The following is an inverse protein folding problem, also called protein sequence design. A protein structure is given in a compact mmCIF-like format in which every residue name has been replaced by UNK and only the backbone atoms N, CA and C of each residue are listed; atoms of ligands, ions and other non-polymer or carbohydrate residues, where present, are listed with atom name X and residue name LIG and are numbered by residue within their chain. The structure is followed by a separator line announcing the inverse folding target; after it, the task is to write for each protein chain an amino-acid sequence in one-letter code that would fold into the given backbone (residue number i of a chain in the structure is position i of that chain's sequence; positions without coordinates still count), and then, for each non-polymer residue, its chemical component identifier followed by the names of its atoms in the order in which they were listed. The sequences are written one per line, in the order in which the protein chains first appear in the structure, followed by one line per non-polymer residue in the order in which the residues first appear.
data_IF_929170175707
#
_entry.id   IF_929170175707
#
_cell.length_a   1.000
_cell.length_b   1.000
_cell.length_c   1.000
_cell.angle_alpha   90.00
_cell.angle_beta   90.00
_cell.angle_gamma   90.00
#
_symmetry.space_group_name_H-M   'P 1'
#
loop_
_entity.id
_entity.type
_entity.pdbx_description
1 polymer ?
#
# COMPACT_ATOMS: atom_id res chain seq x y z
N UNK A 1 10.93 -16.16 -22.97
CA UNK A 1 11.94 -16.23 -22.26
C UNK A 1 11.51 -15.65 -20.75
N UNK A 2 12.28 -16.38 -19.83
CA UNK A 2 11.90 -16.06 -18.37
C UNK A 2 13.07 -14.81 -17.99
N UNK A 3 12.61 -13.69 -17.74
CA UNK A 3 14.12 -12.96 -16.72
C UNK A 3 14.79 -13.73 -15.68
N UNK A 4 16.22 -13.48 -15.67
CA UNK A 4 16.75 -13.73 -14.19
C UNK A 4 16.58 -13.65 -13.95
N UNK A 5 16.43 -14.75 -12.17
CA UNK A 5 15.79 -14.65 -10.61
C UNK A 5 16.81 -13.52 -10.10
N UNK A 6 17.62 -12.31 -10.63
CA UNK A 6 18.31 -11.59 -10.15
C UNK A 6 17.76 -10.08 -10.81
N UNK A 7 16.99 -10.27 -11.61
CA UNK A 7 16.43 -8.68 -12.06
C UNK A 7 15.29 -8.26 -11.33
N UNK A 8 15.62 -6.72 -11.36
CA UNK A 8 14.78 -5.86 -10.52
C UNK A 8 13.19 -6.21 -9.98
N UNK A 9 12.31 -6.66 -9.43
CA UNK A 9 11.18 -6.63 -9.22
C UNK A 9 10.72 -5.73 -9.07
N UNK A 10 9.69 -5.09 -9.91
CA UNK A 10 9.09 -3.96 -9.99
C UNK A 10 7.39 -4.54 -10.74
N UNK A 11 6.73 -3.81 -10.17
CA UNK A 11 5.38 -3.72 -9.94
C UNK A 11 4.08 -2.74 -9.11
N UNK A 12 3.57 -2.66 -9.49
CA UNK A 12 1.61 -2.51 -9.08
C UNK A 12 1.17 -3.10 -8.11
N UNK A 13 0.90 -2.55 -6.53
CA UNK A 13 0.26 -2.80 -5.74
C UNK A 13 -1.10 -2.18 -5.13
N UNK A 14 -2.26 -3.07 -4.62
CA UNK A 14 -3.26 -2.01 -4.42
C UNK A 14 -3.73 -1.79 -3.05
N UNK A 15 -3.47 -1.04 -2.57
CA UNK A 15 -3.94 -0.74 -1.23
C UNK A 15 -5.19 -0.47 -0.55
N UNK A 16 -5.85 -0.33 0.52
CA UNK A 16 -7.17 -0.44 0.59
C UNK A 16 -7.05 0.26 2.05
N UNK A 17 -7.06 1.64 2.67
CA UNK A 17 -6.95 2.24 3.44
C UNK A 17 -7.90 2.39 4.65
N UNK A 18 -8.60 2.33 5.74
CA UNK A 18 -9.29 3.29 6.36
C UNK A 18 -7.99 4.44 6.93
N UNK A 19 -8.89 5.75 6.71
CA UNK A 19 -8.37 6.94 7.23
C UNK A 19 -9.00 7.41 8.40
N UNK A 20 -8.98 7.87 9.50
CA UNK A 20 -9.75 8.26 10.64
C UNK A 20 -9.43 9.45 10.50
N UNK A 21 -10.41 10.63 11.13
CA UNK A 21 -10.37 11.92 10.57
C UNK A 21 -9.16 13.55 11.27
N UNK A 22 -8.05 12.51 11.37
CA UNK A 22 -6.66 13.38 11.50
C UNK A 22 -5.73 12.68 10.85
N UNK A 23 -5.97 11.73 9.47
CA UNK A 23 -5.52 11.75 8.42
C UNK A 23 -4.43 10.49 8.82
N UNK A 24 -4.30 9.43 9.85
CA UNK A 24 -3.58 8.41 10.52
C UNK A 24 -4.63 6.44 9.99
N UNK A 25 -3.78 6.23 8.79
CA UNK A 25 -4.07 4.98 8.95
C UNK A 25 -4.62 4.24 10.33
N UNK A 26 -5.42 3.33 9.73
CA UNK A 26 -6.02 2.45 10.84
C UNK A 26 -6.31 1.32 10.52
N UNK A 27 -6.63 1.13 8.91
CA UNK A 27 -6.52 -0.55 8.84
C UNK A 27 -5.89 -0.17 7.36
N UNK A 28 -4.74 -0.97 7.25
CA UNK A 28 -4.50 -1.01 5.98
C UNK A 28 -4.91 -2.61 5.59
N UNK A 29 -5.21 -2.49 4.23
CA UNK A 29 -5.60 -4.05 3.36
C UNK A 29 -4.79 -3.95 2.08
N UNK A 30 -3.98 -5.42 1.91
CA UNK A 30 -3.96 -5.40 0.48
C UNK A 30 -5.03 -6.25 -0.41
N UNK A 31 -4.95 -5.01 -1.53
CA UNK A 31 -6.42 -5.99 -2.33
C UNK A 31 -5.36 -6.87 -3.92
N UNK A 32 -4.36 -6.19 -4.11
CA UNK A 32 -3.95 -7.05 -5.20
C UNK A 32 -2.00 -7.02 -4.77
N UNK A 33 -1.40 -7.80 -4.70
CA UNK A 33 0.07 -8.32 -3.68
C UNK A 33 0.68 -8.39 -4.86
N UNK A 34 2.39 -7.89 -4.31
CA UNK A 34 3.79 -8.25 -5.44
C UNK A 34 3.91 -9.56 -5.25
N UNK A 35 3.39 -10.52 -4.78
CA UNK A 35 3.00 -12.46 -5.20
C UNK A 35 4.57 -12.49 -4.13
N UNK A 36 5.17 -11.53 -3.47
CA UNK A 36 6.56 -11.47 -2.44
C UNK A 36 6.21 -11.00 -1.05
N UNK A 37 6.04 -12.18 0.32
CA UNK A 37 5.79 -11.91 1.23
C UNK A 37 6.57 -10.82 1.85
N UNK A 38 7.68 -10.61 2.07
CA UNK A 38 8.82 -9.76 2.20
C UNK A 38 8.37 -8.41 1.67
N UNK A 39 8.14 -8.32 0.30
CA UNK A 39 7.58 -6.84 -0.41
C UNK A 39 6.51 -6.11 -0.18
N UNK A 40 5.35 -7.11 -0.03
CA UNK A 40 4.27 -7.14 0.90
C UNK A 40 3.90 -6.81 2.13
N UNK A 41 4.74 -6.86 3.36
CA UNK A 41 5.10 -6.27 4.59
C UNK A 41 5.69 -5.50 4.67
N UNK A 42 6.71 -4.78 4.33
CA UNK A 42 7.58 -3.74 4.04
C UNK A 42 6.36 -2.85 3.36
N UNK A 43 5.19 -2.94 2.82
CA UNK A 43 4.78 -1.54 1.96
C UNK A 43 3.54 -1.65 3.49
N UNK A 44 3.05 -2.60 3.16
CA UNK A 44 1.88 -2.31 4.76
C UNK A 44 2.33 -1.93 5.85
N UNK A 45 3.92 -2.25 6.25
CA UNK A 45 4.43 -1.17 7.00
C UNK A 45 4.77 0.17 7.04
N UNK A 46 4.98 0.29 5.95
CA UNK A 46 5.53 1.61 5.00
C UNK A 46 4.04 2.78 5.09
N UNK A 47 2.84 1.86 4.78
CA UNK A 47 1.25 2.54 4.65
C UNK A 47 1.00 3.09 6.04
N UNK A 48 0.90 1.82 7.27
CA UNK A 48 0.96 2.85 8.65
C UNK A 48 1.74 3.82 8.40
N UNK A 49 2.74 4.51 8.43
CA UNK A 49 3.24 5.53 8.65
C UNK A 49 2.90 6.61 7.81
N UNK A 50 1.97 6.67 6.86
CA UNK A 50 1.50 7.89 6.19
C UNK A 50 0.69 8.55 6.72
N UNK A 51 0.86 10.08 6.51
CA UNK A 51 -0.21 11.02 7.02
C UNK A 51 -0.49 12.00 6.14
N UNK A 52 -2.11 11.69 5.81
CA UNK A 52 -2.42 12.77 4.94
C UNK A 52 -3.52 13.61 5.47
N UNK A 53 -3.41 15.02 4.29
CA UNK A 53 -3.60 16.22 5.04
C UNK A 53 -5.47 16.30 5.33
N UNK A 54 -5.96 16.16 6.14
CA UNK A 54 -7.41 15.45 6.06
C UNK A 54 -7.65 14.43 6.16
N UNK A 55 -8.77 14.11 6.25
CA UNK A 55 -9.05 13.16 5.81
C UNK A 55 -10.55 13.72 4.80
N UNK A 56 -10.51 12.87 3.66
CA UNK A 56 -11.80 13.46 2.89
C UNK A 56 -13.06 13.25 3.88
N UNK A 57 -13.68 14.59 4.44
CA UNK A 57 -14.70 14.57 5.84
C UNK A 57 -15.74 13.74 4.71
N UNK A 58 -15.93 12.49 5.74
CA UNK A 58 -16.98 11.32 5.73
C UNK A 58 -16.76 10.21 6.60
N UNK A 59 -17.24 10.15 7.46
CA UNK A 59 -17.10 9.00 8.09
C UNK A 59 -16.90 7.60 6.98
N UNK A 60 -16.26 6.78 7.13
CA UNK A 60 -15.76 5.61 6.32
C UNK A 60 -15.37 5.62 5.28
N UNK A 61 -14.40 6.48 4.32
CA UNK A 61 -13.93 6.83 3.66
C UNK A 61 -12.89 5.51 3.23
N UNK A 62 -12.86 4.67 2.62
CA UNK A 62 -11.90 3.82 2.13
C UNK A 62 -11.27 4.59 0.66
N UNK A 63 -9.56 4.56 1.02
CA UNK A 63 -9.24 4.78 0.02
C UNK A 63 -8.33 3.85 -0.84
N UNK A 64 -8.40 4.10 -1.64
CA UNK A 64 -7.35 2.78 -3.00
C UNK A 64 -5.95 3.64 -3.29
N UNK A 65 -5.29 2.96 -3.03
CA UNK A 65 -3.39 3.68 -3.42
C UNK A 65 -3.13 2.64 -4.42
N UNK A 66 -2.77 2.82 -5.55
CA UNK A 66 -1.53 1.89 -6.00
C UNK A 66 -0.41 2.29 -5.59
N UNK A 67 0.55 1.33 -5.12
CA UNK A 67 1.91 1.52 -4.58
C UNK A 67 2.84 1.11 -5.77
N UNK A 68 3.83 1.97 -6.25
CA UNK A 68 4.62 0.99 -7.28
C UNK A 68 6.28 0.75 -6.09
N UNK A 69 6.52 -0.43 -6.39
CA UNK A 69 7.74 -1.07 -5.37
C UNK A 69 8.25 -1.21 -7.01
N UNK A 70 10.03 -1.30 -5.97
CA UNK A 70 11.08 -2.00 -6.98
C UNK A 70 12.38 -2.41 -6.23
N UNK A 71 12.66 -3.40 -6.41
CA UNK A 71 13.70 -4.14 -5.47
C UNK A 71 15.10 -4.89 -6.37
#
# INVERSE_FOLDING_TARGET
MNAPDTAPKTGDMILQLDVDPQGVPTVVLLKSGSGDMSIDNAVIDAAYQWHFNGSPARKGNVLLISVQFSQ
#
